data_IF_122352768887
#
_entry.id   IF_122352768887
#
_cell.length_a   1.000
_cell.length_b   1.000
_cell.length_c   1.000
_cell.angle_alpha   90.00
_cell.angle_beta   90.00
_cell.angle_gamma   90.00
#
_symmetry.space_group_name_H-M   'P 1'
#
loop_
_entity.id
_entity.type
_entity.pdbx_description
1 polymer ?
#
# COMPACT_ATOMS: atom_id res chain seq x y z
N UNK A 1 0.31 55.35 -18.64
CA UNK A 1 0.06 56.99 -18.17
C UNK A 1 -1.39 56.39 -18.47
N UNK A 2 -2.43 56.99 -17.49
CA UNK A 2 -3.89 56.64 -17.19
C UNK A 2 -4.57 57.59 -18.61
N UNK A 3 -5.56 56.84 -19.09
CA UNK A 3 -6.43 57.52 -20.12
C UNK A 3 -7.80 57.47 -19.45
N UNK A 4 -8.41 59.43 -19.08
CA UNK A 4 -9.81 59.26 -19.11
C UNK A 4 -11.30 58.58 -17.70
N UNK A 5 -11.15 58.97 -17.18
CA UNK A 5 -12.69 59.33 -16.76
C UNK A 5 -14.36 59.88 -17.56
N UNK A 6 -15.13 59.18 -17.53
CA UNK A 6 -16.39 59.39 -17.39
C UNK A 6 -17.60 58.74 -16.81
N UNK A 7 -18.97 59.13 -16.65
CA UNK A 7 -19.44 59.82 -15.09
C UNK A 7 -20.34 58.28 -14.68
N UNK A 8 -21.18 58.60 -13.48
CA UNK A 8 -21.94 57.93 -12.72
C UNK A 8 -23.50 57.95 -13.28
N UNK A 9 -24.55 56.33 -13.47
CA UNK A 9 -25.59 56.08 -13.81
C UNK A 9 -26.22 56.20 -12.52
N UNK A 10 -27.07 57.23 -12.24
CA UNK A 10 -28.10 57.19 -11.32
C UNK A 10 -29.66 56.22 -11.90
N UNK A 11 -29.97 55.72 -11.40
CA UNK A 11 -31.32 54.90 -11.91
C UNK A 11 -32.14 55.00 -10.88
N UNK A 12 -33.57 55.31 -10.74
CA UNK A 12 -34.21 55.65 -9.50
C UNK A 12 -35.07 53.80 -9.24
N UNK A 13 -35.77 54.27 -8.04
CA UNK A 13 -35.98 53.06 -7.03
C UNK A 13 -37.73 53.48 -7.84
N UNK A 14 -38.09 52.11 -8.58
CA UNK A 14 -39.64 52.13 -9.03
C UNK A 14 -40.30 51.15 -7.70
N UNK A 15 -40.93 51.29 -6.82
CA UNK A 15 -41.76 50.10 -6.22
C UNK A 15 -42.64 49.42 -6.69
N UNK A 16 -42.16 48.26 -7.29
CA UNK A 16 -43.45 47.30 -8.13
C UNK A 16 -43.78 45.94 -6.46
N UNK A 17 -44.96 46.51 -6.01
CA UNK A 17 -45.82 45.12 -5.19
C UNK A 17 -45.88 44.07 -6.08
N UNK A 18 -45.07 42.81 -6.40
CA UNK A 18 -45.79 41.81 -6.63
C UNK A 18 -45.37 40.95 -5.59
N UNK A 19 -46.74 39.24 -5.28
CA UNK A 19 -46.62 38.74 -4.35
C UNK A 19 -45.09 37.83 -4.46
N UNK A 20 -44.61 37.86 -2.88
CA UNK A 20 -43.37 36.75 -2.65
C UNK A 20 -44.30 35.59 -2.82
N UNK A 21 -44.03 34.64 -3.83
CA UNK A 21 -44.33 33.19 -3.29
C UNK A 21 -43.44 32.65 -2.41
N UNK A 22 -44.21 31.73 -1.46
CA UNK A 22 -42.92 31.18 -0.39
C UNK A 22 -42.02 30.48 -0.44
N UNK A 23 -40.77 30.53 0.24
CA UNK A 23 -39.28 29.91 0.06
C UNK A 23 -39.43 28.44 -0.06
N UNK A 24 -39.05 27.92 -1.21
CA UNK A 24 -39.20 26.71 -1.41
C UNK A 24 -37.90 26.45 -1.13
N UNK A 25 -37.57 25.57 0.61
CA UNK A 25 -36.51 25.35 0.74
C UNK A 25 -36.07 23.97 -0.99
N UNK A 26 -35.22 24.77 -1.05
CA UNK A 26 -34.46 23.49 -2.28
C UNK A 26 -33.37 22.90 -1.39
N UNK A 27 -34.04 22.14 -0.81
CA UNK A 27 -33.31 20.85 -0.47
C UNK A 27 -32.26 20.07 -1.29
N UNK A 28 -31.06 20.75 -1.73
CA UNK A 28 -30.10 20.49 -2.09
C UNK A 28 -29.50 18.79 -1.70
N UNK A 29 -30.27 17.89 -1.87
CA UNK A 29 -30.36 16.41 -2.10
C UNK A 29 -28.89 16.40 -2.90
N UNK A 30 -27.78 16.44 -2.12
CA UNK A 30 -25.99 16.27 -2.48
C UNK A 30 -26.27 14.31 -2.98
N UNK A 31 -26.28 13.87 -4.47
CA UNK A 31 -26.31 12.66 -4.70
C UNK A 31 -25.16 12.65 -3.17
N UNK A 32 -25.23 11.52 -2.56
CA UNK A 32 -24.13 10.78 -1.94
C UNK A 32 -23.11 10.14 -2.83
N UNK A 33 -21.84 10.89 -3.09
CA UNK A 33 -20.73 10.25 -4.03
C UNK A 33 -20.95 8.86 -3.40
N UNK A 34 -20.80 7.76 -4.60
CA UNK A 34 -20.83 6.83 -4.33
C UNK A 34 -19.08 6.57 -3.71
N UNK A 35 -18.96 6.46 -2.23
CA UNK A 35 -17.84 6.51 -1.48
C UNK A 35 -17.09 5.10 -2.16
N UNK A 36 -15.89 5.37 -3.08
CA UNK A 36 -14.86 4.79 -3.87
C UNK A 36 -14.52 3.88 -2.42
N UNK A 37 -14.69 2.18 -2.28
CA UNK A 37 -14.28 1.63 -1.91
C UNK A 37 -12.42 0.88 -2.06
N UNK A 38 -11.21 1.66 -1.97
CA UNK A 38 -10.18 1.26 -2.32
C UNK A 38 -10.36 -0.60 -2.27
N UNK A 39 -9.82 -1.22 -3.22
CA UNK A 39 -10.07 -2.41 -3.48
C UNK A 39 -8.64 -2.99 -3.60
N UNK A 40 -7.67 -4.35 -2.91
CA UNK A 40 -6.47 -4.74 -2.81
C UNK A 40 -7.03 -6.17 -3.16
N UNK A 41 -5.53 -6.62 -4.16
CA UNK A 41 -5.62 -8.12 -4.71
C UNK A 41 -4.67 -8.85 -3.67
N UNK A 42 -5.11 -9.62 -2.69
CA UNK A 42 -4.48 -10.33 -1.79
C UNK A 42 -3.42 -11.23 -2.92
N UNK A 43 -2.77 -11.57 -3.05
CA UNK A 43 -1.89 -12.68 -3.93
C UNK A 43 -1.02 -13.69 -2.52
N UNK A 44 -1.53 -14.95 -2.54
CA UNK A 44 -0.67 -15.69 -1.61
C UNK A 44 -0.14 -16.72 -2.17
N UNK A 45 -0.11 -17.22 -3.39
CA UNK A 45 0.45 -18.17 -4.40
C UNK A 45 1.95 -18.45 -3.48
N UNK A 46 2.20 -20.10 -3.74
CA UNK A 46 3.81 -20.40 -3.22
C UNK A 46 4.19 -21.77 -3.87
N UNK A 47 5.21 -21.50 -4.88
CA UNK A 47 5.77 -22.66 -5.54
C UNK A 47 6.57 -23.14 -4.68
N UNK A 48 7.88 -23.03 -3.37
CA UNK A 48 8.08 -23.20 -2.06
C UNK A 48 7.79 -22.77 -0.72
N UNK A 49 8.09 -22.96 0.07
CA UNK A 49 7.56 -23.05 1.10
C UNK A 49 6.20 -22.17 1.68
N UNK A 50 5.16 -23.11 2.28
CA UNK A 50 3.70 -22.41 2.75
C UNK A 50 3.84 -22.61 3.70
N UNK A 51 3.83 -21.10 4.19
CA UNK A 51 3.26 -20.62 5.28
C UNK A 51 1.75 -20.86 5.91
N UNK A 52 2.19 -21.33 7.25
CA UNK A 52 0.68 -21.80 8.01
C UNK A 52 -0.22 -20.68 8.33
N UNK A 53 0.41 -19.11 8.59
CA UNK A 53 0.02 -18.22 8.97
C UNK A 53 -0.92 -17.21 7.80
N UNK A 54 -0.74 -17.69 6.26
CA UNK A 54 -1.47 -16.98 5.02
C UNK A 54 -2.78 -16.95 5.20
N UNK A 55 -3.98 -18.43 5.97
CA UNK A 55 -5.21 -18.14 6.01
C UNK A 55 -5.50 -17.01 7.00
N UNK A 56 -4.99 -17.57 7.97
CA UNK A 56 -5.16 -16.55 9.32
C UNK A 56 -4.51 -14.74 9.02
N UNK A 57 -3.90 -14.49 8.39
CA UNK A 57 -3.46 -13.13 7.95
C UNK A 57 -4.39 -12.44 6.82
N UNK A 58 -4.88 -13.10 5.83
CA UNK A 58 -5.96 -12.88 4.59
C UNK A 58 -7.12 -12.74 5.34
N UNK A 59 -7.61 -13.93 6.43
CA UNK A 59 -9.03 -13.13 7.23
C UNK A 59 -8.92 -12.21 7.98
N UNK A 60 -7.56 -11.56 8.77
CA UNK A 60 -7.49 -10.71 9.12
C UNK A 60 -7.51 -9.58 8.42
N UNK A 61 -6.55 -9.16 7.62
CA UNK A 61 -7.07 -8.04 6.19
C UNK A 61 -8.42 -7.67 5.83
N UNK A 62 -9.20 -8.84 5.28
CA UNK A 62 -10.20 -8.68 5.21
C UNK A 62 -11.31 -8.22 6.21
N UNK A 63 -10.81 -8.74 7.34
CA UNK A 63 -11.64 -8.00 8.53
C UNK A 63 -11.25 -6.70 8.75
N UNK A 64 -10.40 -6.10 8.83
CA UNK A 64 -9.45 -5.05 9.26
C UNK A 64 -10.01 -4.10 8.01
N UNK A 65 -10.22 -4.76 6.65
CA UNK A 65 -10.60 -4.18 5.57
C UNK A 65 -12.00 -3.55 5.84
N UNK A 66 -13.35 -4.64 6.57
CA UNK A 66 -14.37 -4.03 6.61
C UNK A 66 -14.31 -2.98 7.55
N UNK A 67 -13.58 -2.71 8.79
CA UNK A 67 -13.54 -1.62 9.49
C UNK A 67 -13.10 -0.50 9.22
N UNK A 68 -11.80 -0.35 7.95
CA UNK A 68 -11.21 0.94 7.42
C UNK A 68 -11.77 1.28 5.81
N UNK A 69 -12.85 0.09 5.82
CA UNK A 69 -13.53 1.16 4.31
C UNK A 69 -12.59 0.13 3.29
N UNK A 70 -12.26 -0.68 3.29
CA UNK A 70 -11.01 -1.22 1.94
C UNK A 70 -11.51 -2.54 1.89
N UNK A 71 -11.91 -2.84 0.70
CA UNK A 71 -12.59 -4.40 0.13
C UNK A 71 -11.23 -4.99 -0.21
N UNK A 72 -11.07 -6.27 0.25
CA UNK A 72 -9.77 -7.55 -0.43
C UNK A 72 -10.50 -8.33 -0.51
N UNK A 73 -10.20 -8.41 -1.81
CA UNK A 73 -9.94 -9.86 -3.00
C UNK A 73 -8.80 -10.70 -2.67
N UNK A 74 -8.73 -12.08 -2.62
CA UNK A 74 -7.56 -13.35 -2.39
C UNK A 74 -7.85 -14.10 -3.73
N UNK A 75 -6.53 -13.95 -4.21
CA UNK A 75 -6.17 -15.31 -5.10
C UNK A 75 -4.77 -15.99 -4.70
N UNK A 76 -4.73 -17.54 -5.46
CA UNK A 76 -3.39 -18.14 -5.89
C UNK A 76 -3.49 -18.25 -7.06
N UNK A 77 -4.17 -18.14 -7.91
CA UNK A 77 -4.31 -17.78 -9.30
C UNK A 77 -3.65 -17.36 -10.03
N UNK A 78 -2.15 -17.30 -10.47
CA UNK A 78 -1.83 -16.54 -11.21
C UNK A 78 -2.27 -16.14 -13.01
N UNK A 79 -2.82 -17.13 -13.38
CA UNK A 79 -3.74 -16.12 -14.65
C UNK A 79 -4.88 -15.06 -14.04
N UNK A 80 -4.87 -14.83 -12.73
CA UNK A 80 -5.54 -13.40 -12.16
C UNK A 80 -4.43 -12.11 -12.39
N UNK A 81 -3.12 -12.38 -13.17
CA UNK A 81 -2.42 -11.63 -12.91
C UNK A 81 -2.02 -11.47 -14.59
N UNK A 82 -3.00 -10.26 -15.08
CA UNK A 82 -3.32 -9.71 -16.35
C UNK A 82 -3.74 -8.56 -16.31
N UNK A 83 -3.41 -7.50 -17.28
CA UNK A 83 -3.90 -6.13 -17.33
C UNK A 83 -5.60 -5.73 -16.93
N UNK A 84 -6.50 -6.29 -17.48
CA UNK A 84 -7.75 -6.24 -17.33
C UNK A 84 -8.14 -6.78 -15.94
N UNK A 85 -7.56 -7.52 -15.26
CA UNK A 85 -7.73 -8.15 -13.63
C UNK A 85 -7.16 -6.78 -12.60
N UNK A 86 -5.99 -6.92 -12.66
CA UNK A 86 -4.68 -5.91 -12.11
C UNK A 86 -5.61 -4.46 -11.89
N UNK A 87 -6.23 -3.95 -13.19
CA UNK A 87 -6.66 -2.55 -13.26
C UNK A 87 -7.75 -2.23 -12.84
N UNK A 88 -8.31 -2.97 -11.72
CA UNK A 88 -9.72 -3.33 -10.53
C UNK A 88 -9.04 -2.96 -9.60
N UNK A 89 -8.06 -2.78 -9.49
CA UNK A 89 -7.13 -2.80 -7.55
C UNK A 89 -6.52 -1.61 -7.82
N UNK A 90 -6.40 -0.70 -6.70
CA UNK A 90 -5.51 -0.46 -6.15
C UNK A 90 -4.25 -0.53 -5.45
N UNK A 91 -4.56 -1.49 -5.11
CA UNK A 91 -2.91 -2.29 -4.50
C UNK A 91 -3.31 -3.83 -4.87
N UNK A 92 -1.99 -4.19 -5.66
CA UNK A 92 -1.45 -5.53 -5.06
C UNK A 92 -0.06 -5.47 -3.91
N UNK A 93 -1.38 -7.17 -3.29
CA UNK A 93 -0.95 -7.06 -1.69
C UNK A 93 -0.11 -9.09 -1.81
N UNK A 94 1.38 -9.05 -1.84
CA UNK A 94 2.08 -10.17 -2.26
C UNK A 94 1.87 -10.62 -0.47
N UNK A 95 1.50 -11.43 -0.24
CA UNK A 95 1.55 -12.43 0.93
C UNK A 95 1.99 -13.58 1.42
N UNK A 96 3.24 -13.51 1.69
CA UNK A 96 3.87 -15.01 1.94
C UNK A 96 4.53 -15.43 0.87
N UNK A 97 4.56 -15.36 -0.53
CA UNK A 97 4.80 -15.82 -1.64
C UNK A 97 6.06 -16.41 -1.35
N UNK A 98 6.65 -17.19 -2.57
CA UNK A 98 7.75 -18.29 -2.40
C UNK A 98 7.56 -18.64 -3.67
N UNK A 99 9.62 -18.41 -4.34
CA UNK A 99 9.93 -19.55 -5.74
C UNK A 99 9.07 -18.90 -6.44
N UNK A 100 9.28 -18.94 -7.35
CA UNK A 100 8.35 -18.49 -8.87
C UNK A 100 7.38 -18.61 -8.66
N UNK A 101 6.51 -17.77 -8.36
CA UNK A 101 4.72 -17.58 -8.81
C UNK A 101 4.29 -16.94 -9.36
N UNK A 102 4.97 -16.53 -10.63
CA UNK A 102 4.50 -16.00 -11.54
C UNK A 102 5.28 -16.43 -13.20
N UNK A 103 4.43 -16.55 -14.10
CA UNK A 103 5.30 -16.90 -15.28
C UNK A 103 5.36 -15.57 -16.09
N UNK A 104 6.35 -15.44 -16.87
CA UNK A 104 6.45 -14.27 -17.51
C UNK A 104 5.25 -13.32 -18.22
N UNK A 105 4.27 -13.79 -18.52
CA UNK A 105 2.98 -12.60 -18.85
C UNK A 105 2.61 -12.43 -17.58
N UNK A 106 2.15 -13.22 -16.36
CA UNK A 106 2.03 -12.12 -15.22
C UNK A 106 2.94 -11.53 -14.70
N UNK A 107 4.67 -11.87 -14.64
CA UNK A 107 5.38 -10.78 -14.40
C UNK A 107 4.94 -9.27 -15.46
N UNK A 108 5.00 -9.58 -16.59
CA UNK A 108 4.72 -8.28 -17.77
C UNK A 108 3.54 -7.99 -17.51
N UNK A 109 2.14 -8.37 -17.13
CA UNK A 109 1.69 -7.63 -16.31
C UNK A 109 1.75 -6.91 -15.01
N UNK A 110 2.34 -7.51 -14.16
CA UNK A 110 2.77 -6.57 -12.74
C UNK A 110 3.20 -5.54 -13.11
N UNK A 111 4.15 -5.22 -13.63
CA UNK A 111 5.22 -4.38 -14.16
C UNK A 111 4.53 -3.33 -15.02
N UNK A 112 3.32 -3.34 -15.67
CA UNK A 112 2.49 -2.96 -16.40
C UNK A 112 1.57 -2.29 -15.14
N UNK A 113 1.05 -2.46 -14.57
CA UNK A 113 0.46 -2.45 -13.69
C UNK A 113 1.09 -1.22 -12.57
N UNK A 114 2.73 -1.30 -12.42
CA UNK A 114 3.90 -0.95 -11.34
C UNK A 114 4.03 0.54 -12.22
N UNK A 115 3.77 0.64 -13.38
CA UNK A 115 4.40 1.80 -14.41
C UNK A 115 3.09 2.31 -14.58
N UNK A 116 1.98 2.02 -14.32
CA UNK A 116 0.91 3.04 -14.62
C UNK A 116 0.54 3.79 -13.18
N UNK A 117 1.40 3.45 -11.93
CA UNK A 117 1.06 3.70 -10.93
C UNK A 117 0.47 2.96 -9.90
N UNK A 118 -0.09 1.73 -10.46
CA UNK A 118 -0.24 1.18 -9.38
C UNK A 118 0.75 0.68 -7.80
N UNK A 119 -0.21 0.80 -6.73
CA UNK A 119 0.38 0.45 -5.43
C UNK A 119 0.45 -0.89 -5.28
N UNK A 120 2.02 -1.28 -4.31
CA UNK A 120 2.31 -2.45 -4.08
C UNK A 120 2.68 -2.52 -2.85
N UNK A 121 2.28 -3.82 -1.94
CA UNK A 121 2.69 -4.13 -0.90
C UNK A 121 3.09 -5.84 -0.80
N UNK A 122 4.33 -5.64 -0.24
CA UNK A 122 4.42 -7.11 0.56
C UNK A 122 4.78 -7.49 1.58
N UNK A 123 4.65 -8.67 2.21
CA UNK A 123 4.49 -9.33 3.54
C UNK A 123 5.12 -10.22 3.41
N UNK A 124 6.06 -10.24 4.96
CA UNK A 124 7.16 -11.89 5.00
C UNK A 124 7.70 -12.25 3.66
N UNK A 125 7.61 -13.54 3.36
CA UNK A 125 7.96 -14.06 2.25
C UNK A 125 8.24 -13.73 0.98
N UNK A 126 7.15 -12.36 0.68
CA UNK A 126 7.01 -12.05 -0.69
C UNK A 126 8.52 -11.39 -1.30
N UNK A 127 9.10 -10.88 0.13
CA UNK A 127 11.07 -11.04 -0.85
C UNK A 127 11.33 -12.10 -1.40
N UNK A 128 11.15 -13.11 -0.62
CA UNK A 128 11.54 -14.60 -0.97
C UNK A 128 10.87 -15.70 -2.29
N UNK A 129 10.19 -14.35 -3.02
CA UNK A 129 10.27 -14.99 -4.72
C UNK A 129 10.48 -14.30 -5.74
N UNK A 130 10.38 -14.61 -7.10
CA UNK A 130 10.57 -14.05 -8.16
C UNK A 130 12.05 -13.37 -8.09
N UNK A 131 12.87 -14.44 -7.83
CA UNK A 131 14.49 -13.66 -7.83
C UNK A 131 15.32 -13.88 -8.93
N UNK A 132 14.90 -13.71 -10.13
CA UNK A 132 15.18 -13.63 -11.30
C UNK A 132 14.42 -12.38 -11.80
N UNK A 133 13.54 -11.92 -11.56
CA UNK A 133 12.91 -10.96 -11.99
C UNK A 133 13.15 -9.56 -11.60
N UNK A 134 14.06 -9.25 -12.43
CA UNK A 134 14.76 -7.45 -12.34
C UNK A 134 13.51 -6.62 -11.99
N UNK A 135 12.62 -6.16 -12.34
CA UNK A 135 11.74 -5.14 -11.85
C UNK A 135 10.87 -5.68 -10.42
N UNK A 136 10.79 -6.79 -9.75
CA UNK A 136 10.52 -7.06 -8.54
C UNK A 136 11.45 -7.24 -7.66
N UNK A 137 13.07 -7.17 -7.71
CA UNK A 137 14.22 -7.27 -7.09
C UNK A 137 13.93 -5.96 -6.87
N UNK A 138 13.80 -4.76 -7.58
CA UNK A 138 13.87 -3.74 -7.46
C UNK A 138 12.55 -2.72 -6.30
N UNK A 139 11.57 -3.43 -7.29
CA UNK A 139 10.00 -3.09 -6.12
C UNK A 139 9.72 -3.78 -4.71
N UNK A 140 10.31 -4.48 -4.37
CA UNK A 140 10.47 -4.97 -3.18
C UNK A 140 11.65 -4.19 -2.45
N UNK A 141 12.64 -4.18 -3.04
CA UNK A 141 13.51 -3.26 -2.09
C UNK A 141 14.74 -4.55 -2.21
N UNK A 142 14.68 -5.42 -1.55
CA UNK A 142 15.66 -6.22 -1.32
C UNK A 142 15.33 -7.74 -1.10
N UNK A 143 15.64 -8.91 -1.58
CA UNK A 143 15.47 -10.08 -1.64
C UNK A 143 16.08 -10.87 -0.31
N UNK A 144 15.32 -11.96 -0.07
CA UNK A 144 15.59 -12.95 1.48
C UNK A 144 16.56 -13.03 0.89
N UNK A 145 17.50 -13.56 2.13
CA UNK A 145 18.59 -14.36 2.25
C UNK A 145 18.54 -15.64 3.13
N UNK A 146 18.52 -15.17 4.56
CA UNK A 146 18.00 -16.21 5.29
C UNK A 146 17.42 -15.45 6.73
N UNK A 147 17.09 -16.43 7.65
CA UNK A 147 16.49 -15.62 8.80
C UNK A 147 17.33 -16.79 10.51
N UNK A 148 17.48 -16.44 11.08
CA UNK A 148 17.63 -17.04 12.28
C UNK A 148 16.34 -17.81 13.02
N UNK A 149 16.14 -18.79 13.99
CA UNK A 149 14.83 -19.40 14.31
C UNK A 149 14.26 -18.00 15.19
N UNK A 150 13.10 -18.68 15.57
CA UNK A 150 11.76 -17.10 16.16
C UNK A 150 12.15 -17.11 17.08
N UNK A 151 12.71 -15.83 17.56
CA UNK A 151 13.02 -15.85 18.86
C UNK A 151 12.83 -14.06 19.03
N UNK A 152 12.13 -13.68 20.26
CA UNK A 152 11.74 -12.08 20.36
C UNK A 152 13.04 -11.39 20.30
N UNK A 153 12.88 -10.16 19.03
CA UNK A 153 13.58 -9.52 18.47
C UNK A 153 13.07 -7.80 18.56
N UNK A 154 14.18 -7.24 18.93
CA UNK A 154 13.45 -5.76 19.44
C UNK A 154 13.72 -4.63 18.09
N UNK A 155 12.31 -4.23 17.77
CA UNK A 155 12.51 -3.09 16.68
C UNK A 155 12.44 -1.61 17.22
N UNK A 156 13.16 -0.83 16.09
CA UNK A 156 13.54 0.19 16.31
C UNK A 156 12.76 1.20 15.22
N UNK A 157 12.04 2.00 15.27
CA UNK A 157 11.89 3.43 14.65
C UNK A 157 12.80 4.21 13.90
N UNK A 158 12.96 4.32 13.25
CA UNK A 158 14.05 5.21 12.56
C UNK A 158 13.16 6.53 11.86
N UNK A 159 12.30 6.49 11.49
CA UNK A 159 11.45 7.82 11.01
C UNK A 159 9.89 8.10 11.72
N UNK A 160 9.92 8.75 12.56
CA UNK A 160 8.53 9.10 13.63
C UNK A 160 7.36 10.26 13.15
N UNK A 161 7.97 10.76 11.95
CA UNK A 161 7.08 11.43 11.47
C UNK A 161 6.00 10.87 10.16
N UNK A 162 6.88 9.32 9.51
CA UNK A 162 6.02 9.08 8.71
C UNK A 162 4.63 8.04 9.14
N UNK A 163 3.65 8.66 8.07
CA UNK A 163 2.36 8.31 8.82
C UNK A 163 1.89 7.13 9.39
N UNK A 164 2.84 5.61 8.75
CA UNK A 164 2.72 4.34 9.24
C UNK A 164 3.84 4.07 10.46
N UNK A 165 4.35 4.95 10.92
CA UNK A 165 5.13 4.88 12.17
C UNK A 165 4.63 5.90 13.92
N UNK A 166 3.93 7.12 13.15
CA UNK A 166 3.54 8.16 14.29
C UNK A 166 3.33 7.35 15.71
N UNK A 167 2.42 6.63 15.53
CA UNK A 167 1.57 5.65 17.01
C UNK A 167 2.58 4.63 17.35
N UNK A 168 4.01 4.45 16.96
CA UNK A 168 4.33 3.38 17.20
C UNK A 168 5.65 4.09 18.35
N UNK A 169 5.86 3.29 19.90
CA UNK A 169 7.04 3.99 20.56
C UNK A 169 8.13 3.05 19.74
N UNK A 170 9.57 4.08 20.40
CA UNK A 170 10.59 4.37 19.38
C UNK A 170 11.21 2.57 19.21
N UNK A 171 10.73 1.83 20.81
CA UNK A 171 11.19 0.49 20.39
C UNK A 171 10.45 -0.40 20.79
N UNK A 172 10.29 -1.23 20.53
CA UNK A 172 9.44 -2.14 21.23
C UNK A 172 9.51 -3.94 20.83
N UNK A 173 9.55 -4.53 21.27
CA UNK A 173 9.87 -5.94 21.68
C UNK A 173 8.85 -7.34 21.18
N UNK A 174 9.47 -7.73 19.76
CA UNK A 174 8.03 -8.90 19.38
C UNK A 174 8.70 -10.30 19.36
N UNK A 175 8.42 -11.50 18.75
CA UNK A 175 8.89 -12.45 18.98
C UNK A 175 8.61 -12.91 17.29
N UNK A 176 9.77 -12.82 16.24
CA UNK A 176 9.78 -12.92 14.90
C UNK A 176 10.85 -13.87 14.45
N UNK A 177 11.09 -14.20 13.34
CA UNK A 177 12.17 -14.81 12.47
C UNK A 177 12.62 -13.92 11.63
N UNK A 178 13.31 -13.03 12.33
CA UNK A 178 13.32 -11.57 11.65
C UNK A 178 14.49 -11.47 10.29
N UNK A 179 13.89 -11.64 9.13
CA UNK A 179 14.77 -11.38 7.77
C UNK A 179 16.27 -10.54 7.57
N UNK A 180 16.99 -11.34 7.41
CA UNK A 180 18.34 -11.08 6.72
C UNK A 180 18.24 -10.71 4.54
N UNK A 181 18.25 -10.35 4.64
CA UNK A 181 18.59 -9.63 2.42
C UNK A 181 19.83 -9.48 1.90
N UNK A 182 20.06 -10.12 0.99
CA UNK A 182 20.95 -10.11 0.27
C UNK A 182 21.47 -8.83 0.05
N UNK A 183 20.84 -7.15 0.02
CA UNK A 183 21.51 -6.32 0.00
C UNK A 183 20.42 -5.44 0.78
N UNK A 184 21.10 -4.22 1.16
CA UNK A 184 20.27 -2.86 1.59
C UNK A 184 19.19 -1.98 0.71
N UNK A 185 18.24 -2.11 0.80
CA UNK A 185 17.27 -1.47 0.25
C UNK A 185 17.37 -0.40 -0.02
N UNK A 186 18.02 0.81 0.75
CA UNK A 186 18.37 2.37 0.57
C UNK A 186 19.32 2.11 -0.78
N UNK A 187 20.10 1.55 -1.49
CA UNK A 187 20.48 0.66 -2.47
C UNK A 187 19.81 1.35 -4.12
N UNK A 188 18.42 0.96 -3.91
CA UNK A 188 17.55 1.33 -4.74
C UNK A 188 17.22 2.16 -4.34
N UNK A 189 16.76 3.48 -3.45
CA UNK A 189 16.74 4.13 -2.94
C UNK A 189 15.02 4.37 -1.82
N UNK A 190 14.87 3.09 -1.58
CA UNK A 190 14.05 2.94 -0.38
C UNK A 190 13.87 3.90 1.27
N UNK A 191 13.09 4.32 1.36
CA UNK A 191 13.02 4.96 2.65
C UNK A 191 12.59 3.75 3.83
N UNK A 192 13.47 3.38 4.84
CA UNK A 192 13.61 2.61 5.74
C UNK A 192 13.06 3.16 6.92
N UNK A 193 12.09 2.67 7.50
CA UNK A 193 11.23 3.61 8.67
C UNK A 193 11.59 2.59 9.67
N UNK A 194 11.93 1.62 9.57
CA UNK A 194 11.56 0.42 10.96
C UNK A 194 13.00 -0.71 10.59
N UNK A 195 14.15 -0.55 11.50
CA UNK A 195 14.94 -1.80 11.50
C UNK A 195 14.88 -2.87 12.73
N UNK A 196 15.90 -3.75 13.16
CA UNK A 196 15.94 -4.54 14.10
C UNK A 196 17.06 -4.16 14.70
N UNK A 197 17.17 -4.10 16.37
CA UNK A 197 18.26 -3.99 17.06
C UNK A 197 19.35 -5.59 16.62
N UNK A 198 20.57 -5.51 15.95
CA UNK A 198 21.11 -6.71 15.88
C UNK A 198 21.98 -7.07 17.32
N UNK A 199 21.53 -6.39 18.74
CA UNK A 199 22.09 -7.03 19.91
C UNK A 199 20.85 -7.85 20.60
N UNK A 200 19.98 -7.77 19.70
CA UNK A 200 18.79 -8.35 20.31
C UNK A 200 18.31 -9.84 20.39
N UNK A 201 18.87 -10.33 19.30
CA UNK A 201 18.74 -11.73 18.47
C UNK A 201 19.90 -12.12 18.37
N UNK A 202 19.86 -13.89 18.23
CA UNK A 202 21.48 -14.26 17.45
C UNK A 202 20.74 -15.28 16.54
N UNK A 203 21.89 -15.97 16.14
CA UNK A 203 22.10 -16.08 14.97
C UNK A 203 21.93 -15.19 13.28
N UNK A 204 22.68 -14.33 13.65
CA UNK A 204 23.18 -13.45 12.31
C UNK A 204 24.34 -14.08 11.37
N UNK A 205 24.44 -14.67 11.07
CA UNK A 205 25.80 -14.41 9.99
C UNK A 205 26.14 -13.18 9.92
N UNK A 206 27.32 -12.95 10.79
CA UNK A 206 28.25 -11.89 10.34
C UNK A 206 29.02 -12.13 8.76
N UNK A 207 28.66 -11.90 8.01
CA UNK A 207 29.34 -11.93 6.83
C UNK A 207 30.74 -11.47 7.22
N UNK A 208 31.73 -11.92 7.54
CA UNK A 208 33.21 -11.00 7.30
C UNK A 208 33.38 -10.21 6.59
N UNK A 209 33.69 -8.89 6.99
CA UNK A 209 33.75 -7.65 6.58
C UNK A 209 34.89 -7.52 5.16
#
# INVERSE_FOLDING_TARGET
LRGSEVPPVSASVTSCTHLVPPPYLLTLMGNPSAQIIPRILIYSATAGYRHDSIPAATAALQQLGQQHGIAFDDTEDKAQFNDSNLANYDAILFLSNSEEVLDDSGKQAFQSYLNKGGNYVGIHAASACLYNTTFYQNEVGALFDYHPELQPVTFLVLDRDHPSTTMLPDRWTYTEEVYNFRSDPRSVGAKVLLSVDASSYTGQHTSPE
#
